data_IF_446568665607
#
_entry.id   IF_446568665607
#
_cell.length_a   1.000
_cell.length_b   1.000
_cell.length_c   1.000
_cell.angle_alpha   90.00
_cell.angle_beta   90.00
_cell.angle_gamma   90.00
#
_symmetry.space_group_name_H-M   'P 1'
#
loop_
_entity.id
_entity.type
_entity.pdbx_description
1 polymer ?
#
# COMPACT_ATOMS: atom_id res chain seq x y z
N UNK A 1 4.34 15.51 -8.38
CA UNK A 1 5.36 16.03 -7.79
C UNK A 1 5.24 17.57 -6.85
N UNK A 2 5.61 17.79 -5.87
CA UNK A 2 5.25 18.76 -4.95
C UNK A 2 6.03 20.40 -6.26
N UNK A 3 5.71 21.07 -5.96
CA UNK A 3 6.17 22.51 -7.15
C UNK A 3 7.61 22.73 -6.14
N UNK A 4 7.70 22.45 -4.88
CA UNK A 4 9.30 22.82 -4.60
C UNK A 4 10.26 21.35 -4.63
N UNK A 5 10.19 20.44 -5.77
CA UNK A 5 10.66 19.38 -6.35
C UNK A 5 10.83 18.52 -5.39
N UNK A 6 10.48 18.25 -4.01
CA UNK A 6 9.74 16.90 -3.19
C UNK A 6 9.03 16.37 -3.29
N UNK A 7 8.98 15.09 -2.72
CA UNK A 7 7.89 14.04 -2.99
C UNK A 7 7.35 13.74 -1.73
N UNK A 8 5.94 13.32 -1.77
CA UNK A 8 5.03 13.06 -0.15
C UNK A 8 5.63 11.54 -0.42
N UNK A 9 6.00 11.04 0.87
CA UNK A 9 6.53 10.15 1.29
C UNK A 9 5.09 8.97 1.77
N UNK A 10 4.31 8.23 1.43
CA UNK A 10 3.22 7.82 2.23
C UNK A 10 3.95 6.89 3.09
N UNK A 11 3.34 6.24 4.29
CA UNK A 11 3.55 5.18 4.91
C UNK A 11 2.75 4.57 6.03
N UNK A 12 2.66 3.34 6.94
CA UNK A 12 1.92 3.04 7.51
C UNK A 12 3.00 2.15 8.78
N UNK A 13 2.47 1.59 9.79
CA UNK A 13 2.81 1.07 10.50
C UNK A 13 2.34 -0.46 10.17
N UNK A 14 2.78 -1.99 10.39
CA UNK A 14 2.15 -3.01 9.88
C UNK A 14 0.79 -3.01 10.90
N UNK A 15 1.11 -2.93 11.99
CA UNK A 15 -0.60 -3.09 12.76
C UNK A 15 -1.43 -1.84 13.18
N UNK A 16 -1.62 -1.05 11.88
CA UNK A 16 -2.54 0.13 11.86
C UNK A 16 -3.13 -0.29 11.02
N UNK A 17 -3.91 0.64 10.81
CA UNK A 17 -5.42 0.72 9.69
C UNK A 17 -4.99 2.57 9.22
N UNK A 18 -4.37 2.90 10.16
CA UNK A 18 -4.19 4.34 9.38
C UNK A 18 -2.89 4.81 7.92
N UNK A 19 -3.28 5.70 7.63
CA UNK A 19 -2.14 6.08 6.11
C UNK A 19 -1.28 7.28 6.86
N UNK A 20 -0.53 7.46 7.04
CA UNK A 20 0.75 8.73 7.13
C UNK A 20 1.00 8.93 6.17
N UNK A 21 1.87 10.59 6.38
CA UNK A 21 2.18 11.11 5.26
C UNK A 21 3.37 12.69 5.40
N UNK A 22 4.49 12.65 4.25
CA UNK A 22 5.50 13.39 4.90
C UNK A 22 6.05 14.21 3.72
N UNK A 23 6.40 15.57 3.43
CA UNK A 23 7.33 16.03 2.47
C UNK A 23 8.73 15.33 3.12
N UNK A 24 9.43 14.82 1.53
CA UNK A 24 10.64 14.13 1.70
C UNK A 24 12.08 15.08 1.76
N UNK A 25 11.22 16.43 1.77
CA UNK A 25 12.05 17.40 2.55
C UNK A 25 12.07 17.45 3.63
N UNK A 26 11.36 16.97 4.61
CA UNK A 26 12.00 16.83 6.18
C UNK A 26 12.73 15.61 6.43
N UNK A 27 12.73 14.59 5.76
CA UNK A 27 14.00 13.46 5.66
C UNK A 27 15.06 13.64 5.31
N UNK A 28 15.25 14.95 4.53
CA UNK A 28 16.47 15.10 3.62
C UNK A 28 17.17 16.57 4.70
N UNK A 29 16.19 16.83 5.79
CA UNK A 29 17.06 18.04 6.85
C UNK A 29 17.67 17.14 7.98
N UNK A 30 18.47 16.93 8.18
CA UNK A 30 19.35 16.63 9.59
C UNK A 30 19.08 17.34 11.06
N UNK A 31 19.02 18.73 10.72
CA UNK A 31 18.69 19.06 11.85
C UNK A 31 17.06 19.35 12.37
N UNK A 32 16.06 19.06 11.47
CA UNK A 32 14.74 18.33 11.89
C UNK A 32 14.59 16.55 12.83
N UNK A 33 15.83 16.11 12.59
CA UNK A 33 15.90 14.35 13.11
C UNK A 33 15.77 14.85 14.18
N UNK A 34 16.43 15.81 14.70
CA UNK A 34 17.01 16.16 16.09
C UNK A 34 15.73 17.03 17.10
N UNK A 35 14.92 17.92 16.18
CA UNK A 35 13.97 18.62 16.64
C UNK A 35 12.57 18.13 17.31
N UNK A 36 12.11 18.10 18.68
CA UNK A 36 11.22 17.57 19.22
C UNK A 36 9.95 17.81 18.45
N UNK A 37 9.77 18.76 17.72
CA UNK A 37 8.59 19.69 17.01
C UNK A 37 8.38 18.47 15.92
N UNK A 38 9.65 18.28 15.40
CA UNK A 38 9.18 17.72 13.83
C UNK A 38 8.27 16.58 13.62
N UNK A 39 7.85 15.61 14.54
CA UNK A 39 6.25 15.08 14.36
C UNK A 39 5.37 16.22 14.22
N UNK A 40 5.20 17.44 14.27
CA UNK A 40 4.07 18.02 13.73
C UNK A 40 3.87 18.21 12.25
N UNK A 41 5.26 17.83 11.36
CA UNK A 41 5.38 17.82 10.24
C UNK A 41 4.85 16.60 9.23
N UNK A 42 4.31 15.70 9.99
CA UNK A 42 3.84 14.22 9.83
C UNK A 42 2.08 14.59 9.81
N UNK A 43 1.78 14.00 8.75
CA UNK A 43 0.30 14.19 8.36
C UNK A 43 -0.15 12.87 8.69
N UNK A 44 -1.36 12.73 9.40
CA UNK A 44 -2.61 11.18 9.30
C UNK A 44 -3.53 11.96 8.08
N UNK A 45 -2.74 10.81 7.39
CA UNK A 45 -4.16 10.65 5.93
C UNK A 45 -5.48 10.38 5.80
N UNK A 46 -5.86 9.53 7.07
CA UNK A 46 -6.90 9.14 7.46
C UNK A 46 -6.82 7.45 8.22
N UNK A 47 -8.01 7.03 8.43
CA UNK A 47 -8.37 5.19 8.24
C UNK A 47 -8.74 4.82 7.08
N UNK A 48 -8.21 3.87 6.78
CA UNK A 48 -8.33 2.79 5.53
C UNK A 48 -9.92 2.21 5.76
N UNK A 49 -10.19 1.78 7.16
CA UNK A 49 -10.98 0.86 8.02
C UNK A 49 -10.93 -0.46 8.73
N UNK A 50 -11.67 -0.97 9.03
CA UNK A 50 -11.49 -2.65 10.10
C UNK A 50 -10.78 -3.53 8.62
N UNK A 51 -9.87 -3.98 9.33
CA UNK A 51 -8.63 -5.32 9.26
C UNK A 51 -8.14 -5.17 7.73
N UNK A 52 -7.47 -4.05 7.52
CA UNK A 52 -6.85 -3.25 6.60
C UNK A 52 -5.23 -2.96 6.53
N UNK A 53 -4.42 -3.74 7.65
CA UNK A 53 -3.60 -4.03 8.10
C UNK A 53 -2.67 -4.13 6.46
N UNK A 54 -1.35 -3.71 6.07
CA UNK A 54 -0.40 -3.41 5.13
C UNK A 54 1.22 -3.66 5.35
N UNK A 55 1.46 -4.22 4.37
CA UNK A 55 2.78 -4.67 4.61
C UNK A 55 3.82 -4.20 3.71
N UNK A 56 2.62 -3.74 2.38
CA UNK A 56 3.59 -2.82 1.61
C UNK A 56 2.22 -1.80 0.44
N UNK A 57 2.94 -1.00 0.14
CA UNK A 57 2.47 0.07 -0.13
C UNK A 57 3.63 0.47 -1.85
N UNK A 58 2.86 1.24 -2.68
CA UNK A 58 3.59 1.75 -3.95
C UNK A 58 2.76 2.72 -4.64
N UNK A 59 2.72 3.62 -5.08
CA UNK A 59 2.05 4.69 -6.02
C UNK A 59 2.56 5.38 -7.26
N UNK A 60 1.24 4.85 -7.96
CA UNK A 60 1.49 5.24 -9.66
C UNK A 60 1.41 6.58 -9.67
N UNK A 61 2.58 7.67 -9.84
CA UNK A 61 2.63 8.80 -9.99
C UNK A 61 1.54 9.07 -11.22
N UNK A 62 0.97 8.39 -12.51
CA UNK A 62 0.39 8.94 -13.30
C UNK A 62 -1.03 9.05 -12.67
N UNK A 63 -1.53 7.56 -12.15
CA UNK A 63 -2.97 7.57 -11.58
C UNK A 63 -2.91 8.81 -10.16
N UNK A 64 -1.82 9.03 -9.31
CA UNK A 64 -2.07 9.26 -8.16
C UNK A 64 -2.80 8.40 -7.35
N UNK A 65 -2.42 6.77 -7.47
CA UNK A 65 -3.48 6.01 -7.06
C UNK A 65 -2.35 5.09 -5.87
N UNK A 66 -2.43 4.86 -4.65
CA UNK A 66 -1.43 4.71 -4.00
C UNK A 66 -2.25 2.89 -3.92
N UNK A 67 -1.35 2.09 -4.21
CA UNK A 67 -1.81 0.69 -4.20
C UNK A 67 -1.40 -0.01 -2.70
N UNK A 68 -2.00 -1.13 -2.14
CA UNK A 68 -1.77 -1.38 -0.70
C UNK A 68 -2.18 -2.70 0.02
N UNK A 69 -1.07 -3.69 0.19
CA UNK A 69 -1.51 -4.86 0.42
C UNK A 69 -2.75 -4.95 1.38
N UNK A 70 -3.40 -6.13 1.87
CA UNK A 70 -4.48 -6.32 2.79
C UNK A 70 -4.26 -7.87 3.11
N UNK A 71 -3.64 -7.69 4.48
CA UNK A 71 -2.73 -8.79 4.97
C UNK A 71 -4.30 -10.03 5.83
N UNK A 72 -5.14 -9.12 5.70
CA UNK A 72 -6.34 -9.87 7.14
C UNK A 72 -7.56 -9.75 6.18
N UNK A 73 -7.43 -9.35 4.78
CA UNK A 73 -8.44 -9.84 3.91
C UNK A 73 -8.30 -10.60 2.46
N UNK A 74 -6.90 -11.04 2.74
CA UNK A 74 -5.98 -11.88 1.32
C UNK A 74 -6.03 -11.40 0.39
N UNK A 75 -5.61 -10.04 0.17
CA UNK A 75 -6.06 -9.16 -1.26
C UNK A 75 -5.11 -7.86 -1.22
N UNK A 76 -5.19 -6.85 -1.98
CA UNK A 76 -4.72 -6.20 -2.64
C UNK A 76 -6.01 -4.53 -2.85
N UNK A 77 -5.69 -3.50 -1.86
CA UNK A 77 -6.42 -2.46 -2.22
C UNK A 77 -5.71 -1.35 -2.69
N UNK A 78 -6.97 -0.05 -3.04
CA UNK A 78 -6.57 1.21 -3.81
C UNK A 78 -6.99 2.00 -2.71
N UNK A 79 -5.90 3.13 -3.16
CA UNK A 79 -6.57 4.91 -2.73
C UNK A 79 -6.29 5.93 -3.34
N UNK A 80 -7.05 6.42 -4.52
CA UNK A 80 -6.96 7.55 -4.89
C UNK A 80 -6.24 8.71 -4.12
N UNK A 81 -5.12 9.32 -3.91
CA UNK A 81 -4.59 10.32 -3.17
C UNK A 81 -5.01 11.76 -3.16
N UNK A 82 -5.73 12.09 -4.40
CA UNK A 82 -6.57 13.15 -4.51
C UNK A 82 -7.96 13.54 -3.56
N UNK A 83 -8.10 12.27 -3.39
CA UNK A 83 -9.60 11.94 -2.35
C UNK A 83 -9.05 11.94 -1.01
N UNK A 84 -10.32 12.43 0.16
CA UNK A 84 -10.05 12.14 1.54
C UNK A 84 -9.98 10.48 1.91
N UNK A 85 -9.25 10.20 2.54
CA UNK A 85 -8.77 9.10 2.80
C UNK A 85 -9.76 8.47 3.78
N UNK A 86 -10.48 7.76 3.43
CA UNK A 86 -11.72 6.88 4.09
C UNK A 86 -12.15 5.40 3.54
N UNK A 87 -13.10 4.59 4.74
CA UNK A 87 -13.33 3.56 3.74
C UNK A 87 -14.22 3.97 2.38
N UNK A 88 -14.96 4.54 2.71
CA UNK A 88 -15.40 5.00 1.18
C UNK A 88 -14.84 5.22 -0.32
N UNK A 89 -13.44 5.62 0.45
CA UNK A 89 -12.31 5.72 -0.89
C UNK A 89 -11.15 4.89 -1.23
N UNK A 90 -11.12 3.93 -0.32
CA UNK A 90 -10.90 2.88 -0.12
C UNK A 90 -10.55 1.82 -1.14
N UNK A 91 -10.71 1.27 -2.06
CA UNK A 91 -11.22 0.30 -2.70
C UNK A 91 -10.56 -0.70 -2.85
N UNK A 92 -11.16 -2.29 -3.28
CA UNK A 92 -10.83 -3.50 -3.39
C UNK A 92 -10.07 -3.78 -4.54
N UNK A 93 -9.16 -3.81 -5.19
CA UNK A 93 -8.55 -4.15 -6.34
C UNK A 93 -8.70 -5.59 -6.64
N UNK A 94 -8.41 -6.33 -5.35
CA UNK A 94 -8.77 -7.78 -5.86
C UNK A 94 -8.20 -8.61 -4.20
N UNK A 95 -9.18 -10.07 -3.99
CA UNK A 95 -8.99 -10.52 -3.06
C UNK A 95 -8.94 -12.22 -3.74
N UNK A 96 -8.14 -13.29 -3.24
CA UNK A 96 -8.20 -14.60 -3.06
C UNK A 96 -7.65 -15.09 -1.59
N UNK A 97 -8.54 -15.94 -0.93
CA UNK A 97 -7.92 -16.54 0.05
C UNK A 97 -7.08 -17.90 -0.08
N UNK A 98 -7.02 -18.31 -1.29
CA UNK A 98 -5.94 -19.28 -1.97
C UNK A 98 -4.76 -18.24 -2.70
N UNK A 99 -5.04 -17.08 -3.43
CA UNK A 99 -3.78 -17.15 -4.41
C UNK A 99 -3.14 -15.64 -3.30
N UNK A 100 -3.83 -15.18 -2.17
CA UNK A 100 -3.45 -13.73 -1.82
C UNK A 100 -3.18 -14.43 -0.19
N UNK A 101 -2.84 -15.33 0.33
CA UNK A 101 -3.13 -15.49 1.94
C UNK A 101 -2.39 -14.67 2.75
N UNK A 102 -1.01 -14.34 2.34
CA UNK A 102 0.03 -13.31 2.68
C UNK A 102 0.78 -12.21 1.84
N UNK A 103 -0.06 -11.16 1.17
CA UNK A 103 0.40 -10.46 0.39
C UNK A 103 1.33 -9.74 0.65
N UNK A 104 2.83 -10.08 0.91
CA UNK A 104 3.96 -9.76 1.38
C UNK A 104 4.35 -8.12 0.82
N UNK A 105 4.87 -7.99 -0.43
CA UNK A 105 5.27 -6.83 -1.38
C UNK A 105 4.17 -6.28 -2.54
N UNK A 106 4.08 -5.42 -2.71
CA UNK A 106 4.25 -4.92 -3.78
C UNK A 106 4.99 -3.96 -4.71
N UNK A 107 4.68 -3.95 -5.98
CA UNK A 107 5.68 -3.15 -6.90
C UNK A 107 5.13 -2.38 -8.32
N UNK A 108 5.14 -1.26 -8.39
CA UNK A 108 4.89 -1.00 -9.52
C UNK A 108 6.09 -0.37 -10.54
N UNK A 109 6.15 -1.22 -11.80
CA UNK A 109 7.40 -1.26 -12.90
C UNK A 109 6.87 0.06 -13.88
N UNK A 110 8.42 0.42 -14.56
CA UNK A 110 8.11 0.96 -15.46
C UNK A 110 7.32 1.53 -16.43
N UNK A 111 6.65 0.67 -16.95
CA UNK A 111 5.28 -0.10 -17.76
C UNK A 111 4.14 0.17 -17.01
N UNK A 112 3.87 0.23 -15.69
CA UNK A 112 2.66 0.82 -15.10
C UNK A 112 2.14 -0.48 -14.57
N UNK A 113 2.87 -1.51 -14.92
CA UNK A 113 2.13 -3.08 -13.95
C UNK A 113 2.29 -2.99 -12.88
N UNK A 114 1.11 -3.56 -12.05
CA UNK A 114 0.98 -3.90 -10.42
C UNK A 114 1.78 -5.42 -10.30
N UNK A 115 2.74 -5.44 -9.70
CA UNK A 115 3.34 -7.03 -9.59
C UNK A 115 3.04 -6.98 -7.97
N UNK A 116 2.24 -8.53 -7.46
CA UNK A 116 2.00 -8.51 -5.99
C UNK A 116 2.74 -9.54 -6.10
N UNK A 117 3.71 -10.01 -4.77
CA UNK A 117 4.15 -11.11 -4.13
C UNK A 117 3.57 -11.51 -2.77
N UNK A 118 3.03 -12.65 -3.44
CA UNK A 118 2.46 -13.49 -2.06
C UNK A 118 2.77 -14.64 -1.42
N UNK A 119 3.10 -14.96 -0.36
CA UNK A 119 3.56 -16.19 -0.07
C UNK A 119 2.51 -16.83 0.99
N UNK A 120 2.98 -17.29 2.02
CA UNK A 120 2.49 -18.28 3.43
C UNK A 120 3.60 -18.32 4.47
N UNK A 121 3.70 -16.78 4.63
CA UNK A 121 4.48 -16.66 5.91
C UNK A 121 3.55 -17.18 7.49
N UNK A 122 2.57 -16.84 7.32
CA UNK A 122 1.03 -17.00 8.72
C UNK A 122 1.73 -18.56 9.07
N UNK A 123 1.74 -19.39 7.74
CA UNK A 123 1.85 -20.56 7.69
C UNK A 123 3.02 -21.72 8.40
N UNK A 124 4.25 -20.47 7.21
CA UNK A 124 5.07 -20.72 7.76
C UNK A 124 6.22 -20.88 9.26
N UNK A 125 5.12 -19.63 9.83
CA UNK A 125 5.43 -19.02 11.31
C UNK A 125 5.15 -19.85 12.44
N UNK A 126 4.19 -20.55 12.32
CA UNK A 126 3.33 -21.68 13.04
C UNK A 126 3.20 -23.15 12.90
N UNK A 127 3.34 -23.43 11.88
CA UNK A 127 3.28 -24.52 11.07
C UNK A 127 4.68 -24.78 9.77
N UNK A 128 4.32 -26.17 9.40
CA UNK A 128 5.87 -26.34 8.53
C UNK A 128 4.57 -26.20 7.00
N UNK A 129 5.34 -25.57 6.05
CA UNK A 129 4.79 -26.10 4.14
C UNK A 129 4.71 -26.78 3.65
N UNK A 130 3.56 -27.18 3.15
CA UNK A 130 3.44 -28.55 2.27
C UNK A 130 4.04 -28.00 0.81
N UNK A 131 5.45 -28.73 0.34
CA UNK A 131 6.33 -28.70 -0.55
C UNK A 131 5.16 -29.51 -1.94
N UNK A 132 4.31 -29.98 -1.63
CA UNK A 132 3.46 -30.43 -2.71
C UNK A 132 2.18 -29.23 -3.08
N UNK A 133 2.10 -28.09 -2.48
CA UNK A 133 1.47 -26.91 -2.70
C UNK A 133 2.35 -25.83 -3.25
N UNK A 134 1.51 -24.96 -4.32
CA UNK A 134 2.32 -23.67 -4.81
C UNK A 134 2.25 -22.73 -2.85
N UNK A 135 3.34 -22.50 -2.84
CA UNK A 135 3.55 -21.29 -1.46
C UNK A 135 3.68 -20.11 -1.62
N UNK A 136 4.38 -20.06 -2.80
CA UNK A 136 4.75 -18.76 -3.33
C UNK A 136 3.84 -18.26 -4.79
N UNK A 137 3.53 -17.35 -5.18
CA UNK A 137 2.76 -16.36 -6.15
C UNK A 137 3.41 -15.13 -6.42
N UNK A 138 3.24 -14.96 -7.62
CA UNK A 138 3.85 -13.64 -8.15
C UNK A 138 2.37 -13.32 -9.10
N UNK A 139 1.63 -12.26 -8.93
CA UNK A 139 0.34 -11.91 -10.36
C UNK A 139 1.25 -10.44 -10.28
N UNK A 140 0.76 -10.31 -11.93
CA UNK A 140 0.56 -9.12 -12.51
C UNK A 140 -0.55 -8.58 -13.19
N UNK A 141 -0.80 -7.49 -13.20
CA UNK A 141 -2.12 -6.75 -13.61
C UNK A 141 -1.31 -5.10 -13.99
N UNK A 142 -1.98 -4.72 -15.23
CA UNK A 142 -1.89 -3.17 -15.26
C UNK A 142 -2.63 -2.62 -15.20
N UNK A 143 -2.13 -1.06 -14.29
CA UNK A 143 -2.43 -0.26 -13.36
C UNK A 143 -3.91 0.25 -13.54
N UNK A 144 -3.91 0.72 -15.23
CA UNK A 144 -5.07 1.05 -15.35
C UNK A 144 -6.27 0.09 -15.37
N UNK A 145 -6.32 -1.38 -15.51
CA UNK A 145 -7.16 -2.11 -15.30
C UNK A 145 -7.67 -2.59 -13.83
N UNK A 146 -6.19 -2.21 -13.02
CA UNK A 146 -6.48 -2.58 -11.53
C UNK A 146 -7.57 -1.58 -10.96
N UNK A 147 -7.83 -0.24 -11.37
CA UNK A 147 -8.43 0.23 -10.90
C UNK A 147 -9.90 0.52 -11.19
N UNK A 148 -10.19 0.13 -12.48
CA UNK A 148 -11.45 -0.02 -12.84
C UNK A 148 -12.41 -0.52 -12.09
N UNK A 149 -13.81 -0.17 -12.23
CA UNK A 149 -14.68 0.08 -11.08
C UNK A 149 -14.63 0.06 -9.92
N UNK A 150 -13.59 0.65 -9.50
CA UNK A 150 -13.40 0.57 -8.00
C UNK A 150 -13.06 2.23 -7.82
N UNK A 151 -13.74 3.13 -6.63
CA UNK A 151 -13.77 4.16 -6.17
C UNK A 151 -12.42 5.10 -6.19
N UNK A 152 -11.24 4.41 -6.57
CA UNK A 152 -9.91 4.76 -7.29
C UNK A 152 -9.58 5.13 -8.05
N UNK A 153 -10.80 5.02 -9.94
CA UNK A 153 -10.49 5.56 -10.75
C UNK A 153 -10.56 7.06 -10.60
N UNK A 154 -9.96 7.02 -11.92
CA UNK A 154 -10.02 9.09 -12.27
C UNK A 154 -11.51 8.86 -13.34
N UNK A 155 -12.20 9.56 -12.62
CA UNK A 155 -13.56 9.71 -13.65
C UNK A 155 -13.27 10.25 -14.72
#
# INVERSE_FOLDING_TARGET
MRSNGYRTLFFHPLVSTHEFSVSTEVLRNQTLAVDPNSYNLYKIEGNRGAATQASSSNLDLKTEVLFLTQLQKDGVACWNTNKPLNPENFGNVAQDKVGLVFPNDLKIDAERNLWVLSDRMPVFLFHSLNRNEYNYRIFRIKVDDAIVNTPCALN
#
